data_IF_685067594884
#
_entry.id   IF_685067594884
#
_cell.length_a   1.000
_cell.length_b   1.000
_cell.length_c   1.000
_cell.angle_alpha   90.00
_cell.angle_beta   90.00
_cell.angle_gamma   90.00
#
_symmetry.space_group_name_H-M   'P 1'
#
loop_
_entity.id
_entity.type
_entity.pdbx_description
1 polymer ?
#
# COMPACT_ATOMS: atom_id res chain seq x y z
N UNK A 1 5.21 -23.45 -14.12
CA UNK A 1 5.59 -22.01 -14.15
C UNK A 1 5.44 -21.62 -13.22
N UNK A 2 5.94 -21.69 -12.16
CA UNK A 2 5.78 -21.34 -10.72
C UNK A 2 5.38 -20.00 -10.82
N UNK A 3 4.09 -19.51 -9.82
CA UNK A 3 3.67 -18.63 -9.70
C UNK A 3 4.70 -17.08 -9.40
N UNK A 4 4.54 -16.37 -10.36
CA UNK A 4 4.57 -14.70 -10.20
C UNK A 4 3.54 -14.01 -9.67
N UNK A 5 2.75 -14.42 -8.49
CA UNK A 5 1.87 -13.80 -8.11
C UNK A 5 2.81 -12.33 -8.07
N UNK A 6 2.20 -11.43 -8.80
CA UNK A 6 2.62 -10.46 -9.23
C UNK A 6 2.52 -9.21 -7.67
N UNK A 7 3.50 -8.86 -7.42
CA UNK A 7 4.02 -8.10 -6.55
C UNK A 7 3.53 -6.57 -6.95
N UNK A 8 2.70 -5.88 -6.52
CA UNK A 8 2.22 -4.50 -6.72
C UNK A 8 3.36 -3.82 -5.91
N UNK A 9 4.12 -2.79 -6.87
CA UNK A 9 4.66 -1.63 -5.69
C UNK A 9 4.61 -0.12 -6.54
N UNK A 10 4.49 0.28 -5.67
CA UNK A 10 4.05 2.20 -6.07
C UNK A 10 5.52 2.94 -5.02
N UNK A 11 6.31 3.54 -6.07
CA UNK A 11 7.15 4.75 -5.13
C UNK A 11 6.66 6.12 -5.05
N UNK A 12 6.64 6.81 -4.47
CA UNK A 12 5.78 8.28 -4.61
C UNK A 12 7.06 9.13 -3.31
N UNK A 13 7.38 10.24 -4.26
CA UNK A 13 8.06 11.24 -3.10
C UNK A 13 7.22 12.07 -2.69
N UNK A 14 7.13 12.57 -1.73
CA UNK A 14 6.39 13.83 -0.59
C UNK A 14 7.39 14.30 -0.29
N UNK A 15 7.46 15.86 -0.70
CA UNK A 15 8.83 16.76 0.22
C UNK A 15 9.96 15.71 0.22
N UNK A 16 10.67 15.91 1.52
CA UNK A 16 11.88 14.95 1.92
C UNK A 16 12.12 13.41 2.36
N UNK A 17 10.50 13.22 1.37
CA UNK A 17 10.38 11.63 2.14
C UNK A 17 10.07 10.78 0.75
N UNK A 18 10.83 10.00 1.13
CA UNK A 18 10.12 8.46 0.12
C UNK A 18 9.23 7.55 0.88
N UNK A 19 8.36 7.41 -0.26
CA UNK A 19 6.96 6.75 0.46
C UNK A 19 7.06 5.54 -0.85
N UNK A 20 6.56 3.83 0.14
CA UNK A 20 6.78 2.98 -0.90
C UNK A 20 5.92 2.14 -0.23
N UNK A 21 4.57 1.99 -1.64
CA UNK A 21 3.61 1.15 -1.44
C UNK A 21 3.37 -0.30 -1.68
N UNK A 22 3.08 -1.19 -1.29
CA UNK A 22 3.40 -2.72 -2.06
C UNK A 22 1.87 -3.54 -1.21
N UNK A 23 1.60 -4.57 -2.37
CA UNK A 23 0.86 -5.53 -2.35
C UNK A 23 1.05 -6.47 -1.75
N UNK A 24 1.23 -7.61 -1.04
CA UNK A 24 1.31 -8.95 -0.73
C UNK A 24 0.59 -9.89 -0.86
N UNK A 25 0.34 -10.62 -0.52
CA UNK A 25 -0.49 -11.61 -0.41
C UNK A 25 -1.90 -11.41 -0.06
N UNK A 26 -1.24 -10.88 1.70
CA UNK A 26 -2.60 -11.03 2.43
C UNK A 26 -2.76 -9.54 3.26
N UNK A 27 -1.71 -8.32 2.48
CA UNK A 27 -1.42 -7.32 3.54
C UNK A 27 -0.96 -6.34 2.12
N UNK A 28 -1.50 -4.99 2.97
CA UNK A 28 -0.68 -4.14 2.17
C UNK A 28 0.03 -3.09 3.10
N UNK A 29 1.39 -2.59 2.40
CA UNK A 29 2.82 -2.20 3.29
C UNK A 29 2.53 -1.03 2.83
N UNK A 30 2.92 0.52 3.77
CA UNK A 30 3.22 1.36 3.47
C UNK A 30 4.27 1.83 4.31
N UNK A 31 5.84 2.07 3.75
CA UNK A 31 6.83 2.34 4.14
C UNK A 31 6.71 3.84 3.81
N UNK A 32 7.67 4.44 4.99
CA UNK A 32 8.21 6.05 5.24
C UNK A 32 9.79 5.70 4.94
N UNK A 33 10.30 6.17 4.20
CA UNK A 33 11.67 6.37 4.19
C UNK A 33 11.95 8.18 4.44
N UNK A 34 12.52 8.56 5.11
CA UNK A 34 12.95 10.04 5.47
C UNK A 34 14.86 10.50 5.46
N UNK A 35 15.30 8.99 4.80
CA UNK A 35 16.76 9.41 4.95
C UNK A 35 17.21 9.31 6.28
N UNK A 36 16.48 9.34 7.05
CA UNK A 36 17.02 9.13 8.73
C UNK A 36 17.13 7.66 9.35
N UNK A 37 18.25 7.17 9.88
CA UNK A 37 18.21 5.62 10.18
C UNK A 37 16.67 5.10 10.83
N UNK A 38 16.34 6.20 11.78
CA UNK A 38 14.87 6.10 12.43
C UNK A 38 13.72 5.82 11.79
N UNK A 39 14.19 6.58 10.66
CA UNK A 39 12.81 6.45 9.55
C UNK A 39 12.37 5.23 9.44
N UNK A 40 12.80 4.52 8.45
CA UNK A 40 12.40 3.30 8.05
C UNK A 40 11.22 2.26 9.14
N UNK A 41 10.06 3.46 8.86
CA UNK A 41 8.68 2.20 9.47
C UNK A 41 7.70 2.47 8.16
N UNK A 42 7.79 0.45 8.29
CA UNK A 42 7.03 0.13 7.52
C UNK A 42 5.49 -0.65 7.94
N UNK A 43 4.48 0.10 7.69
CA UNK A 43 3.03 -0.70 7.93
C UNK A 43 2.90 -1.29 7.32
N UNK A 44 2.53 -2.34 8.01
CA UNK A 44 1.56 -3.70 7.50
C UNK A 44 0.19 -3.72 7.54
N UNK A 45 -1.08 -3.40 6.76
CA UNK A 45 -1.98 -3.91 7.38
C UNK A 45 -3.01 -4.46 6.34
N UNK A 46 -3.70 -5.53 7.08
CA UNK A 46 -4.77 -6.54 6.30
C UNK A 46 -5.51 -5.72 5.34
N UNK A 47 -5.86 -6.13 4.56
CA UNK A 47 -6.93 -5.57 3.57
C UNK A 47 -8.25 -5.49 3.79
N UNK A 48 -9.18 -6.30 4.68
CA UNK A 48 -10.36 -5.64 5.25
C UNK A 48 -10.04 -4.16 6.22
N UNK A 49 -8.78 -4.07 6.87
CA UNK A 49 -8.62 -3.45 7.64
C UNK A 49 -8.58 -2.02 6.43
N UNK A 50 -7.56 -1.87 5.52
CA UNK A 50 -7.60 -0.80 4.39
C UNK A 50 -8.88 -0.16 4.59
N UNK A 51 -9.69 -1.53 3.69
CA UNK A 51 -10.78 -0.99 3.37
C UNK A 51 -11.85 -0.45 4.17
N UNK A 52 -12.08 -0.40 5.12
CA UNK A 52 -12.76 0.39 6.13
C UNK A 52 -11.92 1.45 6.75
N UNK A 53 -10.40 1.86 6.77
CA UNK A 53 -10.44 3.00 6.60
C UNK A 53 -10.16 4.19 5.51
N UNK A 54 -10.87 5.08 6.03
CA UNK A 54 -10.92 6.27 5.14
C UNK A 54 -9.75 7.12 5.29
N UNK A 55 -8.91 7.28 6.49
CA UNK A 55 -7.43 7.90 6.73
C UNK A 55 -6.44 7.36 5.59
N UNK A 56 -7.07 5.82 5.88
CA UNK A 56 -5.45 5.16 4.91
C UNK A 56 -6.00 5.35 3.86
N UNK A 57 -7.00 5.72 2.78
CA UNK A 57 -7.30 5.47 1.61
C UNK A 57 -7.18 6.99 0.76
N UNK A 58 -7.56 7.83 1.65
CA UNK A 58 -7.15 9.61 1.74
C UNK A 58 -5.73 9.67 1.41
N UNK A 59 -4.85 9.16 2.94
CA UNK A 59 -3.31 9.05 2.99
C UNK A 59 -2.40 8.53 0.89
N UNK A 60 -3.43 7.30 0.62
CA UNK A 60 -2.90 6.97 -0.59
C UNK A 60 -3.01 7.73 -1.61
N UNK A 61 -4.52 8.28 -1.70
CA UNK A 61 -4.53 9.23 -2.63
C UNK A 61 -3.72 10.89 -2.79
N UNK A 62 -3.49 11.37 -1.48
CA UNK A 62 -2.44 12.25 -1.26
C UNK A 62 -1.03 11.92 -1.91
N UNK A 63 -0.51 10.83 -1.59
CA UNK A 63 0.71 10.48 -1.46
C UNK A 63 0.77 9.54 -2.78
N UNK A 64 0.32 9.08 -3.96
CA UNK A 64 0.57 8.05 -4.70
C UNK A 64 -0.75 8.64 -6.13
N UNK A 65 -1.24 9.48 -5.56
CA UNK A 65 -2.72 9.93 -6.65
C UNK A 65 -3.79 9.00 -6.64
N UNK A 66 -5.39 9.78 -7.19
CA UNK A 66 -6.17 8.72 -7.45
C UNK A 66 -6.23 7.66 -7.69
N UNK A 67 -5.36 7.93 -8.73
CA UNK A 67 -5.46 6.19 -9.99
C UNK A 67 -4.90 5.33 -8.90
N UNK A 68 -3.52 5.72 -8.28
CA UNK A 68 -3.11 4.49 -7.24
C UNK A 68 -4.26 3.76 -6.38
N UNK A 69 -4.68 4.97 -5.51
CA UNK A 69 -6.23 4.79 -4.68
C UNK A 69 -6.96 3.38 -5.43
N UNK A 70 -6.99 3.87 -6.38
CA UNK A 70 -8.58 3.18 -7.53
C UNK A 70 -8.14 1.69 -7.19
N UNK A 71 -6.64 1.50 -8.32
CA UNK A 71 -5.93 0.04 -8.25
C UNK A 71 -5.99 -0.40 -6.68
N UNK A 72 -5.77 0.00 -5.63
CA UNK A 72 -4.84 -0.51 -4.56
C UNK A 72 -6.40 -0.76 -3.63
N UNK A 73 -7.97 0.15 -4.24
CA UNK A 73 -9.24 -0.61 -3.69
C UNK A 73 -9.44 -1.70 -4.38
N UNK A 74 -9.49 -1.53 -5.54
CA UNK A 74 -9.94 -2.95 -6.42
C UNK A 74 -8.99 -4.38 -6.24
N UNK A 75 -7.39 -4.08 -5.86
CA UNK A 75 -6.82 -4.90 -5.74
C UNK A 75 -7.21 -5.27 -3.75
N UNK A 76 -7.34 -4.97 -3.19
CA UNK A 76 -7.65 -5.36 -1.79
C UNK A 76 -8.97 -5.35 -1.90
N UNK A 77 -10.30 -5.09 -2.75
CA UNK A 77 -11.24 -5.59 -2.53
C UNK A 77 -11.51 -7.41 -2.98
N UNK A 78 -10.06 -7.61 -3.92
CA UNK A 78 -10.54 -8.37 -4.54
C UNK A 78 -9.47 -9.92 -3.73
N UNK A 79 -8.73 -9.41 -2.98
CA UNK A 79 -7.46 -9.97 -2.07
C UNK A 79 -8.35 -10.51 -0.63
N UNK A 80 -9.33 -9.65 -0.53
CA UNK A 80 -10.71 -9.90 0.98
C UNK A 80 -10.61 -10.89 0.51
N UNK A 81 -11.83 -11.45 -0.36
CA UNK A 81 -13.10 -12.28 -0.89
C UNK A 81 -12.46 -13.52 -0.63
N UNK A 82 -11.03 -13.36 -1.03
CA UNK A 82 -9.96 -14.93 -1.30
C UNK A 82 -9.64 -15.41 0.09
N UNK A 83 -9.71 -14.68 0.61
CA UNK A 83 -9.32 -14.94 2.32
C UNK A 83 -9.91 -15.36 3.41
N UNK A 84 -11.41 -15.70 2.47
CA UNK A 84 -12.53 -15.98 3.57
C UNK A 84 -13.33 -17.55 3.14
#
# INVERSE_FOLDING_TARGET
>A
ALGAEHMKRWFAKSGAENYTLELTETRICLSRDTGTPESYGANYMPYPRFLRSKKWQEHVAQVYGEEVLQLVLTAAASKSLTSG
#
